data_IF_742841532804
#
_entry.id   IF_742841532804
#
_cell.length_a   1.000
_cell.length_b   1.000
_cell.length_c   1.000
_cell.angle_alpha   90.00
_cell.angle_beta   90.00
_cell.angle_gamma   90.00
#
_symmetry.space_group_name_H-M   'P 1'
#
loop_
_entity.id
_entity.type
_entity.pdbx_description
1 polymer ?
#
# COMPACT_ATOMS: atom_id res chain seq x y z
N UNK A 1 -30.70 22.88 -4.59
CA UNK A 1 -30.85 21.19 -4.47
C UNK A 1 -30.36 20.59 -4.27
N UNK A 2 -30.08 19.78 -2.57
CA UNK A 2 -28.82 18.79 -2.31
C UNK A 2 -29.56 17.72 -2.70
N UNK A 3 -28.72 16.88 -3.45
CA UNK A 3 -28.95 15.22 -3.72
C UNK A 3 -28.29 14.48 -2.91
N UNK A 4 -28.54 14.20 -1.81
CA UNK A 4 -28.43 13.20 -0.74
C UNK A 4 -28.30 11.76 -1.90
N UNK A 5 -26.90 11.32 -2.24
CA UNK A 5 -26.52 10.08 -2.70
C UNK A 5 -26.02 9.41 -1.61
N UNK A 6 -27.10 8.21 -1.14
CA UNK A 6 -27.12 7.09 -0.70
C UNK A 6 -25.87 6.29 -0.89
N UNK A 7 -25.05 6.20 -0.32
CA UNK A 7 -23.75 4.76 -0.95
C UNK A 7 -24.23 3.59 -0.63
N UNK A 8 -24.86 3.06 -1.10
CA UNK A 8 -25.44 1.17 -1.24
C UNK A 8 -24.37 0.64 -0.92
N UNK A 9 -24.20 -0.14 0.13
CA UNK A 9 -22.97 -1.23 -0.16
C UNK A 9 -23.78 -2.33 -0.36
N UNK A 10 -23.21 -2.95 -1.34
CA UNK A 10 -23.35 -4.46 -2.52
C UNK A 10 -22.67 -4.71 -1.65
N UNK A 11 -23.30 -5.48 -0.92
CA UNK A 11 -23.06 -7.22 -0.60
C UNK A 11 -22.81 -8.30 -1.47
N UNK A 12 -21.67 -8.03 -2.45
CA UNK A 12 -21.26 -9.18 -3.39
C UNK A 12 -21.55 -10.63 -2.13
N UNK A 13 -22.52 -11.12 -2.16
CA UNK A 13 -22.38 -12.69 -1.97
C UNK A 13 -21.98 -13.63 -3.48
N UNK A 14 -20.70 -13.61 -3.06
CA UNK A 14 -20.19 -14.98 -4.12
C UNK A 14 -19.86 -16.27 -2.81
N UNK A 15 -21.15 -16.93 -3.49
CA UNK A 15 -21.51 -18.48 -3.44
C UNK A 15 -20.60 -19.33 -4.40
N UNK A 16 -19.33 -19.26 -3.86
CA UNK A 16 -18.48 -20.49 -4.38
C UNK A 16 -18.21 -21.57 -3.70
N UNK A 17 -18.43 -23.02 -4.60
CA UNK A 17 -18.44 -23.84 -4.69
C UNK A 17 -17.07 -24.60 -3.49
N UNK A 18 -17.27 -25.00 -2.40
CA UNK A 18 -16.15 -25.81 -2.03
C UNK A 18 -15.58 -26.56 -2.38
N UNK A 19 -14.35 -25.98 -2.52
CA UNK A 19 -13.59 -27.55 -2.95
C UNK A 19 -11.80 -26.85 -2.07
N UNK A 20 -11.37 -27.61 -1.20
CA UNK A 20 -10.15 -27.37 -0.88
C UNK A 20 -9.61 -26.04 -0.70
N UNK A 21 -9.85 -24.98 -0.35
CA UNK A 21 -9.44 -23.50 -0.42
C UNK A 21 -9.08 -22.53 0.78
N UNK A 22 -8.45 -22.11 1.10
CA UNK A 22 -8.34 -21.30 2.32
C UNK A 22 -9.04 -20.29 2.60
N UNK A 23 -9.59 -20.11 3.51
CA UNK A 23 -10.61 -19.47 3.87
C UNK A 23 -10.34 -17.63 4.10
N UNK A 24 -11.14 -16.85 3.29
CA UNK A 24 -11.03 -15.35 3.14
C UNK A 24 -10.33 -14.91 4.30
N UNK A 25 -9.76 -14.12 4.31
CA UNK A 25 -8.83 -13.30 5.22
C UNK A 25 -9.68 -11.85 5.38
N UNK A 26 -10.47 -11.53 6.26
CA UNK A 26 -10.41 -9.82 6.72
C UNK A 26 -10.13 -9.07 7.31
N UNK A 27 -9.45 -7.79 7.19
CA UNK A 27 -9.15 -7.09 8.28
C UNK A 27 -9.39 -5.62 8.17
N UNK A 28 -9.66 -5.14 9.08
CA UNK A 28 -9.83 -3.51 9.30
C UNK A 28 -8.65 -2.59 9.78
N UNK A 29 -8.15 -1.86 9.43
CA UNK A 29 -7.11 -0.81 10.06
C UNK A 29 -7.15 0.67 10.48
N UNK A 30 -6.84 0.96 11.76
CA UNK A 30 -7.20 2.56 12.15
C UNK A 30 -5.18 2.84 11.88
N UNK A 31 -5.31 3.97 11.64
CA UNK A 31 -3.62 4.62 11.22
C UNK A 31 -3.69 6.08 11.64
N UNK A 32 -2.27 6.70 12.16
CA UNK A 32 -2.50 8.14 12.41
C UNK A 32 -2.14 8.64 11.09
N UNK A 33 -2.07 8.10 9.70
CA UNK A 33 -1.32 8.71 8.31
C UNK A 33 -1.80 7.53 7.37
N UNK A 34 -2.31 7.45 6.27
CA UNK A 34 -1.91 6.84 5.73
C UNK A 34 -0.81 6.57 4.63
N UNK A 35 0.57 6.22 4.47
CA UNK A 35 1.37 6.12 3.87
C UNK A 35 1.91 5.00 3.39
N UNK A 36 2.24 5.49 1.87
CA UNK A 36 2.53 4.50 0.70
C UNK A 36 3.97 4.94 -0.16
N UNK A 37 5.28 3.69 0.24
CA UNK A 37 6.19 4.72 -0.12
C UNK A 37 6.78 5.39 0.11
N UNK A 38 6.87 5.75 1.83
CA UNK A 38 7.01 6.64 2.53
C UNK A 38 6.45 8.11 2.04
N UNK A 39 5.50 8.53 1.03
CA UNK A 39 4.53 9.35 1.07
C UNK A 39 2.86 9.37 1.84
N UNK A 40 2.56 10.37 2.11
CA UNK A 40 1.49 10.22 2.45
C UNK A 40 0.16 10.75 2.06
N UNK A 41 -0.63 9.54 2.02
CA UNK A 41 -1.96 9.67 1.35
C UNK A 41 -3.07 10.31 1.75
N UNK A 42 -2.87 10.19 3.15
CA UNK A 42 -4.44 11.03 3.98
C UNK A 42 -3.76 12.54 4.20
N UNK A 43 -2.91 12.90 3.65
CA UNK A 43 -2.07 14.78 4.55
C UNK A 43 -1.85 14.86 5.59
N UNK A 44 -1.23 13.66 6.65
CA UNK A 44 -1.19 13.49 7.59
C UNK A 44 -2.24 12.88 8.56
N UNK A 45 -3.30 12.84 7.87
CA UNK A 45 -4.20 12.49 8.83
C UNK A 45 -4.97 11.37 8.94
N UNK A 46 -5.35 10.79 10.01
CA UNK A 46 -5.83 9.93 10.74
C UNK A 46 -6.64 9.19 9.41
N UNK A 47 -6.22 7.40 9.17
CA UNK A 47 -6.94 7.36 8.00
C UNK A 47 -7.72 5.67 9.25
N UNK A 48 -8.82 5.03 7.92
CA UNK A 48 -8.95 3.92 8.19
C UNK A 48 -8.94 3.35 7.13
N UNK A 49 -8.97 1.81 7.30
CA UNK A 49 -8.89 0.97 5.89
C UNK A 49 -9.40 -0.01 6.12
N UNK A 50 -10.40 -0.93 5.02
CA UNK A 50 -10.64 -2.67 5.41
C UNK A 50 -9.94 -3.29 4.06
N UNK A 51 -9.50 -4.58 4.06
CA UNK A 51 -9.27 -5.62 3.19
C UNK A 51 -9.67 -6.77 3.40
N UNK A 52 -9.15 -7.76 2.31
CA UNK A 52 -10.00 -9.07 1.88
C UNK A 52 -8.86 -10.04 0.97
N UNK A 53 -8.84 -10.89 1.60
CA UNK A 53 -7.80 -11.67 0.58
C UNK A 53 -8.39 -12.73 0.66
N UNK A 54 -8.16 -13.81 -0.66
CA UNK A 54 -8.63 -14.67 -0.93
C UNK A 54 -8.02 -15.69 -1.51
N UNK A 55 -7.17 -16.72 -1.04
CA UNK A 55 -6.19 -17.59 -1.99
C UNK A 55 -6.39 -19.10 -2.47
N UNK A 56 -6.40 -18.77 -3.68
CA UNK A 56 -7.27 -20.67 -4.69
C UNK A 56 -5.97 -21.20 -5.37
N UNK A 57 -5.51 -21.96 -4.80
CA UNK A 57 -4.56 -22.40 -4.86
C UNK A 57 -2.82 -21.87 -5.19
N UNK A 58 -2.27 -21.82 -6.34
CA UNK A 58 -0.44 -20.45 -6.21
C UNK A 58 -1.69 -19.25 -7.02
N UNK A 59 -3.04 -19.09 -6.87
CA UNK A 59 -3.56 -17.76 -7.23
C UNK A 59 -4.02 -16.78 -5.70
N UNK A 60 -3.80 -15.72 -5.67
CA UNK A 60 -3.83 -14.96 -4.59
C UNK A 60 -4.60 -13.74 -5.33
N UNK A 61 -6.10 -13.38 -4.87
CA UNK A 61 -6.79 -12.24 -4.98
C UNK A 61 -6.84 -11.54 -3.52
N UNK A 62 -6.26 -10.24 -4.00
CA UNK A 62 -6.40 -8.90 -2.69
C UNK A 62 -7.20 -7.96 -3.03
N UNK A 63 -8.24 -7.72 -2.17
CA UNK A 63 -8.99 -6.01 -2.41
C UNK A 63 -8.59 -5.33 -1.08
N UNK A 64 -8.11 -3.87 -1.16
CA UNK A 64 -8.01 -2.84 -0.22
C UNK A 64 -8.56 -1.30 -0.38
N UNK A 65 -9.37 -1.32 0.36
CA UNK A 65 -9.68 0.33 0.52
C UNK A 65 -9.28 1.06 1.56
N UNK A 66 -9.26 2.22 1.48
CA UNK A 66 -8.12 2.84 2.29
C UNK A 66 -8.99 4.58 2.26
N UNK A 67 -9.29 5.30 3.33
CA UNK A 67 -9.88 6.80 3.09
C UNK A 67 -8.52 7.65 2.79
N UNK A 68 -8.49 8.25 2.19
CA UNK A 68 -7.28 9.21 1.48
C UNK A 68 -8.16 10.95 2.22
N UNK A 69 -9.24 11.03 2.70
CA UNK A 69 -9.55 12.13 3.05
C UNK A 69 -9.31 13.65 2.35
N UNK A 70 -9.65 13.53 1.31
CA UNK A 70 -9.75 14.82 -0.10
C UNK A 70 -8.31 15.00 0.20
N UNK A 71 -7.30 13.73 -0.16
CA UNK A 71 -5.71 14.02 -0.32
C UNK A 71 -5.24 14.73 -1.43
N UNK A 72 -5.01 16.35 -1.62
CA UNK A 72 -4.27 17.07 -2.59
C UNK A 72 -3.62 16.05 -3.93
N UNK A 73 -2.94 14.95 -3.10
CA UNK A 73 -1.81 14.04 -3.75
C UNK A 73 -2.65 13.41 -4.86
N UNK A 74 -3.85 13.10 -4.41
CA UNK A 74 -4.81 12.80 -5.01
C UNK A 74 -6.02 13.44 -5.86
N UNK A 75 -5.83 14.70 -6.23
CA UNK A 75 -6.88 15.62 -6.29
C UNK A 75 -8.09 15.64 -5.94
N UNK A 76 -7.94 15.72 -5.01
CA UNK A 76 -9.32 15.55 -3.88
C UNK A 76 -10.15 14.00 -3.14
N UNK A 77 -9.62 12.94 -3.74
CA UNK A 77 -10.01 11.71 -3.50
C UNK A 77 -9.69 11.49 -2.09
N UNK A 78 -11.69 11.03 -1.69
CA UNK A 78 -11.97 10.77 -1.12
C UNK A 78 -11.14 8.93 -0.38
N UNK A 79 -11.02 8.49 -0.99
CA UNK A 79 -11.47 7.08 -0.88
C UNK A 79 -10.18 6.39 -2.63
N UNK A 80 -9.63 5.23 -1.91
CA UNK A 80 -8.65 4.44 -2.79
C UNK A 80 -8.85 3.28 -2.27
N UNK A 81 -9.45 2.04 -3.79
CA UNK A 81 -9.72 0.88 -3.97
C UNK A 81 -8.43 0.49 -4.44
N UNK A 82 -7.41 -0.55 -4.02
CA UNK A 82 -6.35 -1.47 -4.32
C UNK A 82 -6.92 -2.76 -4.71
N UNK A 83 -6.85 -3.19 -6.10
CA UNK A 83 -7.28 -4.59 -6.44
C UNK A 83 -6.62 -5.39 -6.95
N UNK A 84 -5.83 -6.72 -6.23
CA UNK A 84 -4.85 -7.33 -7.09
C UNK A 84 -4.88 -9.01 -7.22
N UNK A 85 -3.88 -9.40 -8.17
CA UNK A 85 -4.31 -10.90 -8.33
C UNK A 85 -2.47 -11.11 -9.01
N UNK A 86 -2.36 -11.92 -7.79
CA UNK A 86 -1.21 -12.98 -7.91
C UNK A 86 -0.78 -14.24 -8.48
N UNK A 87 0.26 -14.65 -9.13
CA UNK A 87 0.18 -16.16 -9.12
C UNK A 87 1.75 -16.32 -7.76
N UNK A 88 1.78 -17.32 -7.17
CA UNK A 88 2.52 -17.70 -5.75
C UNK A 88 3.30 -19.37 -6.51
N UNK A 89 4.38 -19.69 -6.68
CA UNK A 89 5.21 -20.33 -6.43
C UNK A 89 6.84 -20.84 -5.64
N UNK A 90 7.24 -21.69 -5.54
CA UNK A 90 8.05 -21.91 -4.94
C UNK A 90 9.38 -22.41 -5.62
N UNK A 91 10.33 -22.32 -5.21
CA UNK A 91 11.63 -22.33 -7.03
C UNK A 91 12.58 -22.50 -5.80
N UNK A 92 13.07 -23.60 -5.19
CA UNK A 92 14.35 -24.27 -4.13
C UNK A 92 13.37 -23.28 -2.68
N UNK A 93 14.22 -22.55 -1.56
CA UNK A 93 13.84 -22.06 -0.79
C UNK A 93 13.26 -20.97 -0.81
N UNK A 94 13.04 -20.54 -1.89
CA UNK A 94 12.49 -19.07 -2.15
C UNK A 94 10.81 -19.17 -2.74
N UNK A 95 10.04 -18.47 -2.00
CA UNK A 95 9.19 -18.66 -3.02
C UNK A 95 8.63 -17.02 -3.54
N UNK A 96 8.10 -17.45 -5.08
CA UNK A 96 8.15 -16.03 -6.02
C UNK A 96 6.63 -15.56 -6.50
N UNK A 97 6.37 -14.49 -6.62
CA UNK A 97 5.08 -13.92 -6.22
C UNK A 97 5.18 -12.61 -7.90
N UNK A 98 4.33 -13.26 -8.63
CA UNK A 98 3.64 -12.34 -9.62
C UNK A 98 2.59 -11.66 -10.13
N UNK A 99 2.57 -10.40 -9.66
CA UNK A 99 1.16 -9.73 -9.57
C UNK A 99 1.28 -8.50 -10.06
N UNK A 100 -0.11 -8.28 -10.66
CA UNK A 100 -1.19 -7.25 -11.14
C UNK A 100 -1.87 -6.22 -9.98
N UNK A 101 -1.89 -4.96 -9.58
CA UNK A 101 -2.52 -4.23 -9.46
C UNK A 101 -2.94 -2.90 -9.76
N UNK A 102 -4.60 -3.00 -9.44
CA UNK A 102 -5.04 -1.86 -10.03
C UNK A 102 -5.47 -0.84 -9.27
N UNK A 103 -5.04 0.59 -9.00
CA UNK A 103 -5.32 1.59 -8.14
C UNK A 103 -6.58 2.39 -8.36
N UNK A 104 -7.98 2.17 -7.79
CA UNK A 104 -9.13 2.93 -7.95
C UNK A 104 -9.57 3.98 -7.12
N UNK A 105 -9.45 5.40 -7.75
CA UNK A 105 -9.47 6.50 -6.50
C UNK A 105 -11.22 7.11 -6.80
N UNK A 106 -11.75 7.09 -5.59
CA UNK A 106 -13.30 7.74 -5.43
C UNK A 106 -12.89 9.21 -5.20
N UNK A 107 -13.95 10.03 -5.65
CA UNK A 107 -14.17 11.34 -5.09
C UNK A 107 -13.11 12.39 -5.56
N UNK A 108 -12.20 11.47 -6.59
CA UNK A 108 -10.95 12.39 -7.38
C UNK A 108 -11.84 13.83 -8.24
N UNK A 109 -11.37 14.22 -8.23
CA UNK A 109 -11.53 15.48 -9.45
C UNK A 109 -11.31 15.62 -10.66
N UNK A 110 -10.48 14.61 -10.99
CA UNK A 110 -10.18 13.89 -11.82
C UNK A 110 -10.03 12.75 -12.18
N UNK A 111 -9.18 11.86 -13.37
CA UNK A 111 -8.99 10.67 -13.13
C UNK A 111 -7.63 10.62 -13.27
N UNK A 112 -7.65 9.56 -11.74
CA UNK A 112 -6.13 8.91 -10.89
C UNK A 112 -5.88 7.92 -10.91
N UNK A 113 -6.67 6.74 -11.36
CA UNK A 113 -6.50 5.49 -11.62
C UNK A 113 -5.60 5.22 -12.67
N UNK A 114 -4.96 4.03 -11.83
CA UNK A 114 -3.64 3.73 -12.67
C UNK A 114 -2.85 2.17 -12.25
N UNK A 115 -2.33 1.60 -13.22
CA UNK A 115 -2.08 0.42 -12.92
C UNK A 115 -0.10 0.23 -12.63
N UNK A 116 -0.38 -1.36 -11.77
CA UNK A 116 1.24 -1.69 -11.58
C UNK A 116 1.35 -3.32 -11.89
N UNK A 117 2.42 -3.53 -12.09
CA UNK A 117 3.16 -5.17 -12.69
C UNK A 117 3.91 -4.98 -11.61
N UNK A 118 4.92 -6.45 -11.13
CA UNK A 118 5.47 -6.90 -10.83
C UNK A 118 5.49 -8.00 -9.87
N UNK A 119 6.78 -8.06 -9.20
CA UNK A 119 6.65 -9.21 -8.11
C UNK A 119 8.02 -8.89 -7.83
N UNK A 120 7.97 -10.13 -6.24
CA UNK A 120 8.32 -10.34 -4.96
C UNK A 120 9.27 -12.00 -5.19
N UNK A 121 10.37 -12.27 -4.29
CA UNK A 121 11.55 -13.33 -3.90
C UNK A 121 11.11 -12.79 -2.48
N UNK A 122 10.59 -13.85 -2.13
CA UNK A 122 10.67 -14.20 -0.26
C UNK A 122 11.29 -15.17 0.59
N UNK A 123 12.26 -15.24 1.36
CA UNK A 123 13.01 -15.95 1.73
C UNK A 123 12.56 -16.08 3.22
N UNK A 124 12.44 -17.20 4.24
CA UNK A 124 12.02 -17.23 5.22
C UNK A 124 13.38 -18.09 5.91
N UNK A 125 13.90 -17.45 7.14
CA UNK A 125 15.27 -18.49 8.01
C UNK A 125 14.60 -18.23 9.38
N UNK A 126 14.37 -19.56 9.43
CA UNK A 126 14.05 -19.42 11.29
C UNK A 126 12.41 -18.30 11.11
N UNK A 127 12.62 -17.71 12.21
CA UNK A 127 11.83 -16.52 12.81
C UNK A 127 12.19 -14.98 11.96
N UNK A 128 12.79 -14.98 10.74
CA UNK A 128 13.04 -13.92 9.92
C UNK A 128 12.67 -14.07 8.77
N UNK A 129 11.94 -13.35 7.95
CA UNK A 129 11.92 -13.22 6.61
C UNK A 129 12.41 -11.93 5.84
N UNK A 130 12.64 -12.21 4.24
CA UNK A 130 13.35 -11.39 3.65
C UNK A 130 12.40 -11.55 2.61
N UNK A 131 12.19 -10.10 1.89
CA UNK A 131 11.51 -9.76 0.49
C UNK A 131 11.65 -8.76 0.05
N UNK A 132 12.25 -8.86 -1.44
CA UNK A 132 12.98 -8.44 -2.43
C UNK A 132 11.90 -7.97 -3.05
N UNK A 133 11.64 -6.91 -3.84
CA UNK A 133 10.14 -7.31 -5.10
C UNK A 133 10.40 -5.44 -6.20
N UNK A 134 10.05 -5.88 -6.87
CA UNK A 134 10.15 -4.13 -8.27
C UNK A 134 8.23 -4.44 -8.63
N UNK A 135 8.15 -3.42 -8.59
CA UNK A 135 6.67 -2.59 -8.68
C UNK A 135 6.77 -1.89 -10.31
N UNK A 136 6.13 -1.69 -11.62
CA UNK A 136 6.39 -1.54 -12.65
C UNK A 136 5.07 -0.83 -13.02
N UNK A 137 5.00 0.76 -12.81
CA UNK A 137 3.63 1.07 -13.75
C UNK A 137 4.23 1.24 -14.55
N UNK A 138 3.97 0.93 -15.78
CA UNK A 138 3.89 1.59 -17.45
C UNK A 138 3.32 2.91 -17.44
N UNK A 139 3.72 3.65 -18.39
CA UNK A 139 3.37 5.34 -18.71
C UNK A 139 2.25 5.66 -18.91
N UNK A 140 1.28 6.33 -17.73
CA UNK A 140 0.05 6.16 -17.83
C UNK A 140 -0.39 7.89 -17.00
N UNK A 141 -1.33 8.37 -18.13
CA UNK A 141 -1.83 9.95 -18.04
C UNK A 141 -1.79 9.91 -16.44
N UNK A 142 -2.41 9.49 -15.76
CA UNK A 142 -2.15 9.68 -14.47
C UNK A 142 -1.64 9.66 -13.50
N UNK A 143 0.01 9.09 -13.34
CA UNK A 143 1.02 9.47 -13.08
C UNK A 143 2.10 10.32 -14.03
N UNK A 144 1.72 10.41 -14.52
CA UNK A 144 2.20 11.38 -15.64
C UNK A 144 3.72 10.57 -16.14
N UNK A 145 3.68 10.10 -16.51
CA UNK A 145 5.11 8.86 -16.94
C UNK A 145 4.70 7.43 -16.87
N UNK A 146 5.86 6.81 -16.64
CA UNK A 146 6.40 5.43 -15.91
C UNK A 146 6.57 5.56 -14.03
N UNK A 147 6.36 4.76 -13.31
CA UNK A 147 6.84 4.40 -12.22
C UNK A 147 7.41 3.11 -11.89
N UNK A 148 8.68 3.11 -11.43
CA UNK A 148 9.38 1.80 -11.08
C UNK A 148 9.70 2.19 -9.53
N UNK A 149 9.19 1.35 -8.87
CA UNK A 149 9.53 0.97 -7.27
C UNK A 149 10.16 -0.34 -7.16
N UNK A 150 11.49 0.02 -6.66
CA UNK A 150 12.73 -1.26 -5.65
C UNK A 150 11.88 -1.25 -4.70
N UNK A 151 12.01 -2.21 -3.49
CA UNK A 151 12.12 -2.50 -2.43
C UNK A 151 12.48 -3.89 -1.95
N UNK A 152 13.07 -3.71 -0.51
CA UNK A 152 13.66 -4.59 0.05
C UNK A 152 13.10 -4.70 1.39
N UNK A 153 12.57 -5.68 2.10
CA UNK A 153 12.16 -5.76 3.40
C UNK A 153 12.53 -6.86 4.66
N UNK A 154 12.26 -6.89 5.64
CA UNK A 154 12.66 -7.65 6.16
C UNK A 154 12.01 -7.61 8.14
N UNK A 155 11.11 -8.87 8.19
CA UNK A 155 10.51 -9.53 9.13
C UNK A 155 11.17 -10.33 10.35
N UNK A 156 10.98 -9.61 11.60
CA UNK A 156 11.32 -10.80 12.28
C UNK A 156 10.79 -11.15 13.38
N UNK A 157 10.02 -12.25 13.47
CA UNK A 157 9.75 -11.90 14.91
C UNK A 157 10.95 -12.35 16.16
N UNK A 158 10.08 -11.94 17.45
CA UNK A 158 10.75 -11.91 18.72
C UNK A 158 10.95 -12.98 19.46
N UNK A 159 11.63 -14.49 19.36
CA UNK A 159 11.34 -15.69 19.99
C UNK A 159 11.06 -15.30 21.60
N UNK A 160 9.16 -16.16 21.55
CA UNK A 160 9.05 -15.98 23.08
C UNK A 160 8.20 -14.97 23.51
N UNK A 161 7.85 -14.16 22.80
CA UNK A 161 7.16 -12.69 22.48
C UNK A 161 6.27 -12.62 21.71
N UNK A 162 5.19 -11.27 21.85
CA UNK A 162 4.12 -11.17 21.00
C UNK A 162 4.82 -9.91 19.43
N UNK A 163 6.03 -9.58 20.32
CA UNK A 163 6.75 -8.77 19.21
C UNK A 163 6.89 -9.42 17.86
N UNK A 164 7.34 -7.84 17.05
CA UNK A 164 7.76 -8.31 15.71
C UNK A 164 8.06 -7.07 15.13
N UNK A 165 9.57 -7.66 14.92
CA UNK A 165 10.29 -6.19 13.92
C UNK A 165 10.32 -6.13 12.82
N UNK A 166 9.74 -4.81 12.17
CA UNK A 166 9.89 -4.71 10.67
C UNK A 166 11.01 -3.76 10.09
N UNK A 167 11.44 -3.92 9.40
CA UNK A 167 12.23 -2.70 8.54
C UNK A 167 12.01 -3.00 6.99
N UNK A 168 12.05 -1.73 6.33
CA UNK A 168 12.30 -1.65 4.76
C UNK A 168 12.33 -0.63 4.17
N UNK A 169 13.35 -0.62 3.06
CA UNK A 169 13.75 0.40 2.37
C UNK A 169 12.56 0.03 0.72
N UNK A 170 12.75 1.34 0.17
CA UNK A 170 12.45 1.21 -1.03
C UNK A 170 13.31 2.73 -2.08
N UNK A 171 12.98 2.50 -3.18
CA UNK A 171 13.37 3.30 -4.48
C UNK A 171 12.48 3.39 -5.56
N UNK A 172 11.67 4.97 -5.28
CA UNK A 172 10.60 4.90 -7.08
C UNK A 172 11.32 5.72 -7.86
N UNK A 173 11.47 5.41 -9.08
CA UNK A 173 12.16 6.17 -10.14
C UNK A 173 11.12 5.70 -11.35
N UNK A 174 11.46 6.58 -12.57
CA UNK A 174 10.90 6.25 -13.77
C UNK A 174 11.35 7.53 -14.64
N UNK A 175 10.65 7.70 -15.87
CA UNK A 175 10.37 8.24 -17.02
C UNK A 175 9.10 9.52 -16.50
N UNK A 176 8.90 10.71 -16.95
CA UNK A 176 8.30 11.93 -16.97
C UNK A 176 8.16 12.43 -17.71
N UNK A 177 6.67 12.36 -18.40
CA UNK A 177 5.85 13.00 -19.11
C UNK A 177 5.18 14.11 -19.13
N UNK A 178 4.83 14.38 -18.08
CA UNK A 178 3.76 15.77 -17.24
C UNK A 178 4.19 15.47 -16.13
N UNK A 179 5.54 16.58 -15.83
CA UNK A 179 5.71 16.76 -14.60
C UNK A 179 5.19 16.96 -13.36
N UNK A 180 3.68 17.74 -13.53
CA UNK A 180 3.04 18.36 -12.47
C UNK A 180 2.27 16.52 -11.76
N UNK A 181 1.92 15.87 -13.05
CA UNK A 181 1.40 14.32 -12.50
C UNK A 181 2.26 13.27 -12.18
N UNK A 182 3.59 13.67 -12.41
CA UNK A 182 4.54 12.44 -11.51
C UNK A 182 5.18 12.72 -10.37
N UNK A 183 5.04 14.34 -10.05
CA UNK A 183 5.03 14.68 -8.32
C UNK A 183 4.04 13.87 -7.78
N UNK A 184 3.01 13.62 -8.27
CA UNK A 184 1.94 12.43 -7.70
C UNK A 184 2.24 11.14 -6.72
N UNK A 185 3.43 10.37 -7.77
CA UNK A 185 4.25 9.24 -7.13
C UNK A 185 5.42 9.46 -6.85
N UNK A 186 6.48 10.48 -7.21
CA UNK A 186 7.28 10.97 -7.19
C UNK A 186 7.55 12.40 -6.98
N UNK A 187 7.78 13.07 -6.11
CA UNK A 187 7.23 14.50 -5.75
C UNK A 187 8.96 15.05 -5.72
N UNK A 188 9.01 15.42 -7.05
CA UNK A 188 10.81 16.17 -7.37
C UNK A 188 11.49 14.87 -7.35
N UNK A 189 11.05 14.07 -8.36
CA UNK A 189 11.49 13.19 -9.31
C UNK A 189 12.36 11.65 -8.50
N UNK A 190 13.41 10.88 -8.54
CA UNK A 190 13.79 9.66 -8.07
C UNK A 190 13.94 10.22 -6.41
N UNK A 191 13.22 9.18 -5.63
CA UNK A 191 13.63 9.02 -3.64
C UNK A 191 13.41 7.75 -3.67
N UNK A 192 14.46 7.78 -2.15
CA UNK A 192 14.33 6.62 -1.44
C UNK A 192 13.31 6.65 -0.20
N UNK A 193 12.97 5.84 0.48
CA UNK A 193 11.82 5.74 1.35
C UNK A 193 12.07 4.24 2.55
N UNK A 194 12.22 4.24 3.38
CA UNK A 194 12.11 3.46 4.75
C UNK A 194 11.37 3.41 5.40
N UNK A 195 11.30 2.08 6.21
CA UNK A 195 10.26 1.89 7.80
C UNK A 195 11.11 0.97 8.60
N UNK A 196 11.14 1.19 9.81
CA UNK A 196 11.31 0.69 11.12
C UNK A 196 10.14 0.71 11.94
N UNK A 197 9.57 -0.36 12.68
CA UNK A 197 8.66 -0.62 12.98
C UNK A 197 8.56 -1.75 14.21
N UNK A 198 7.69 -1.57 15.22
CA UNK A 198 7.91 -2.47 16.07
C UNK A 198 6.07 -3.07 15.96
N UNK A 199 5.93 -4.23 15.79
CA UNK A 199 4.34 -4.90 15.85
C UNK A 199 4.56 -5.92 17.15
N UNK A 200 2.80 -5.41 17.93
CA UNK A 200 2.69 -6.40 19.07
C UNK A 200 1.20 -7.04 18.52
N UNK A 201 1.40 -8.45 18.88
CA UNK A 201 -0.02 -9.36 18.31
C UNK A 201 -0.52 -9.94 19.05
N UNK A 202 -2.30 -9.85 19.39
CA UNK A 202 -2.57 -10.42 20.92
C UNK A 202 -3.85 -10.77 20.19
N UNK A 203 -4.17 -12.27 20.36
CA UNK A 203 -5.35 -12.41 19.26
C UNK A 203 -5.47 -12.75 17.83
N UNK A 204 -6.71 -11.51 17.40
CA UNK A 204 -6.80 -10.43 15.94
C UNK A 204 -6.71 -9.20 16.08
N UNK A 205 -5.67 -8.78 17.07
CA UNK A 205 -5.53 -7.34 17.32
C UNK A 205 -4.15 -7.43 17.28
N UNK A 206 -3.48 -6.65 16.14
CA UNK A 206 -1.84 -5.92 15.97
C UNK A 206 -2.14 -4.51 16.25
N UNK A 207 -1.08 -3.74 17.55
CA UNK A 207 -0.65 -2.60 17.72
C UNK A 207 0.76 -2.20 17.00
N UNK A 208 1.07 -1.17 16.36
CA UNK A 208 2.14 -1.06 15.57
C UNK A 208 2.52 0.39 15.91
N UNK A 209 3.92 -0.06 16.26
CA UNK A 209 4.30 1.74 16.08
C UNK A 209 5.73 1.45 14.57
N UNK A 210 5.33 2.46 13.39
CA UNK A 210 6.37 2.65 12.59
C UNK A 210 7.25 3.61 12.59
N UNK A 211 8.28 4.52 12.50
CA UNK A 211 8.98 5.09 12.25
C UNK A 211 8.91 5.30 10.68
N UNK A 212 9.21 6.07 10.00
CA UNK A 212 8.88 6.09 7.99
C UNK A 212 9.09 7.00 7.89
N UNK A 213 10.00 7.50 6.83
CA UNK A 213 10.57 8.68 5.90
C UNK A 213 11.02 8.27 4.50
N UNK A 214 11.64 9.61 3.84
CA UNK A 214 12.03 9.52 2.86
C UNK A 214 13.20 10.53 2.81
N UNK A 215 14.16 10.52 1.50
CA UNK A 215 15.22 11.51 1.55
C UNK A 215 14.84 12.74 0.76
N UNK A 216 13.30 12.90 0.59
CA UNK A 216 12.81 14.11 -0.04
C UNK A 216 12.92 15.24 1.08
N UNK A 217 13.45 16.19 0.39
CA UNK A 217 12.85 17.75 1.17
C UNK A 217 11.77 18.29 1.39
N UNK A 218 11.32 18.20 2.69
CA UNK A 218 10.09 19.07 2.88
C UNK A 218 9.42 20.80 2.97
N UNK A 219 10.86 20.79 2.52
CA UNK A 219 10.64 22.78 2.27
C UNK A 219 10.07 22.90 1.06
N UNK A 220 9.79 22.33 0.20
CA UNK A 220 9.26 22.93 -1.22
C UNK A 220 7.85 22.82 -1.78
N UNK A 221 7.37 23.04 -0.45
CA UNK A 221 6.05 23.15 -0.64
C UNK A 221 4.54 21.49 -1.33
N UNK A 222 3.73 22.64 -1.72
CA UNK A 222 2.45 21.97 -2.17
C UNK A 222 2.70 22.78 -3.26
N UNK A 223 2.90 21.58 -4.67
CA UNK A 223 2.58 21.98 -5.96
C UNK A 223 1.62 21.36 -6.60
N UNK A 224 0.73 21.57 -7.35
CA UNK A 224 -0.64 21.53 -7.35
C UNK A 224 -1.20 19.80 -6.99
N UNK A 225 -0.74 18.87 -7.27
CA UNK A 225 -1.33 17.19 -7.06
C UNK A 225 0.44 16.72 -6.11
N UNK A 226 1.48 17.20 -6.09
CA UNK A 226 2.31 17.12 -5.01
C UNK A 226 2.43 17.72 -4.04
N UNK A 227 2.37 16.98 -3.00
CA UNK A 227 2.18 17.02 -1.58
C UNK A 227 4.06 16.35 -0.78
N UNK A 228 4.22 17.95 -0.48
CA UNK A 228 6.05 17.18 -0.09
C UNK A 228 5.95 17.89 1.16
N UNK A 229 5.11 18.34 1.78
CA UNK A 229 4.70 18.55 3.18
C UNK A 229 4.78 17.64 4.38
N UNK A 230 4.58 16.23 3.87
CA UNK A 230 3.32 15.01 4.46
C UNK A 230 4.76 13.85 3.94
N UNK A 231 6.17 14.07 3.41
CA UNK A 231 6.65 13.43 2.56
C UNK A 231 8.04 12.79 3.95
N UNK A 232 8.20 13.72 5.03
CA UNK A 232 9.65 13.88 5.63
C UNK A 232 9.08 12.29 7.11
N UNK A 233 10.07 12.42 7.48
CA UNK A 233 10.23 11.51 8.53
C UNK A 233 9.23 11.94 10.07
N UNK A 234 8.28 10.09 10.22
CA UNK A 234 7.19 10.48 10.85
C UNK A 234 7.38 9.52 11.30
N UNK A 235 6.87 9.24 12.74
CA UNK A 235 6.23 7.96 13.88
C UNK A 235 4.88 7.81 13.40
N UNK A 236 4.46 6.87 13.35
CA UNK A 236 2.86 6.58 13.12
C UNK A 236 2.73 5.33 13.77
N UNK A 237 1.45 5.81 14.49
CA UNK A 237 0.25 4.62 15.24
C UNK A 237 -0.61 3.63 14.41
N UNK A 238 -0.41 2.40 14.30
CA UNK A 238 -1.44 1.34 13.74
C UNK A 238 -2.41 0.74 14.65
N UNK A 239 -3.62 0.17 14.28
CA UNK A 239 -4.18 -0.72 15.10
C UNK A 239 -5.20 -1.44 13.90
N UNK A 240 -4.25 -2.94 13.84
CA UNK A 240 -5.39 -3.55 12.71
C UNK A 240 -5.68 -4.87 13.76
N UNK A 241 -7.18 -4.98 13.18
CA UNK A 241 -8.12 -6.23 13.71
C UNK A 241 -8.54 -7.05 12.74
N UNK A 242 -8.00 -8.34 12.51
CA UNK A 242 -8.27 -9.30 11.73
C UNK A 242 -8.89 -10.67 12.00
N UNK A 243 -9.79 -10.91 11.22
CA UNK A 243 -10.84 -12.24 11.54
C UNK A 243 -10.23 -13.49 9.99
#
# INVERSE_FOLDING_TARGET
MIGRIAFGVASLLVTAAAQAQGLPSVGVEATTDERRRGLSWSEGKASVSGDAALTLGMVELDARVAALRGSVRHDGADAVADLSAAIVGNVGPFQLRGRAIGHVFAGADRGMDYAEFGGDARYTLGPVELTAGALYAPPQRAIGGSNLYLSAQAVAGIPMTPFTLVGGVGRSSGAVDDPLRADRLRPGGTYADWRLGLEHTTGPLTLALDYVGTDLNDDRGVTSIGDRRHSGDRILGRARFAF
#
